data_IF_160814804865
#
_entry.id   IF_160814804865
#
_cell.length_a   1.000
_cell.length_b   1.000
_cell.length_c   1.000
_cell.angle_alpha   90.00
_cell.angle_beta   90.00
_cell.angle_gamma   90.00
#
_symmetry.space_group_name_H-M   'P 1'
#
loop_
_entity.id
_entity.type
_entity.pdbx_description
1 polymer ?
#
# COMPACT_ATOMS: atom_id res chain seq x y z
N UNK A 1 -8.11 -9.08 -31.81
CA UNK A 1 -7.12 -9.39 -30.76
C UNK A 1 -7.54 -9.60 -29.54
N UNK A 2 -7.85 -11.00 -29.41
CA UNK A 2 -8.54 -11.55 -28.25
C UNK A 2 -7.58 -11.37 -26.88
N UNK A 3 -8.18 -10.49 -26.12
CA UNK A 3 -7.87 -10.40 -24.97
C UNK A 3 -7.96 -11.61 -23.94
N UNK A 4 -6.72 -11.99 -23.61
CA UNK A 4 -7.68 -13.45 -22.92
C UNK A 4 -8.07 -13.23 -21.63
N UNK A 5 -9.19 -14.08 -21.38
CA UNK A 5 -10.33 -13.82 -20.59
C UNK A 5 -9.27 -13.17 -18.93
N UNK A 6 -9.89 -12.27 -18.12
CA UNK A 6 -8.99 -12.42 -16.98
C UNK A 6 -10.20 -12.95 -15.72
N UNK A 7 -9.33 -13.91 -15.25
CA UNK A 7 -9.64 -14.59 -14.28
C UNK A 7 -10.04 -14.08 -12.73
N UNK A 8 -10.93 -14.28 -12.23
CA UNK A 8 -11.40 -13.48 -10.80
C UNK A 8 -10.65 -14.14 -9.36
N UNK A 9 -9.75 -13.63 -8.55
CA UNK A 9 -9.21 -13.44 -7.55
C UNK A 9 -10.34 -14.08 -6.31
N UNK A 10 -9.76 -15.65 -6.25
CA UNK A 10 -10.27 -15.88 -4.76
C UNK A 10 -9.89 -15.62 -3.77
N UNK A 11 -10.04 -14.74 -2.70
CA UNK A 11 -9.68 -13.95 -1.38
C UNK A 11 -10.06 -15.55 -0.49
N UNK A 12 -8.80 -15.66 0.37
CA UNK A 12 -9.20 -16.56 1.75
C UNK A 12 -9.44 -15.64 2.66
N UNK A 13 -10.26 -15.80 3.54
CA UNK A 13 -10.71 -14.67 4.70
C UNK A 13 -9.56 -15.25 5.79
N UNK A 14 -8.97 -14.23 6.41
CA UNK A 14 -7.85 -14.53 7.21
C UNK A 14 -7.68 -13.73 8.24
N UNK A 15 -6.24 -14.19 9.20
CA UNK A 15 -6.61 -13.16 10.27
C UNK A 15 -5.35 -11.48 9.92
N UNK A 16 -5.19 -12.21 9.00
CA UNK A 16 -4.11 -11.41 8.35
C UNK A 16 -4.62 -10.01 7.46
N UNK A 17 -4.72 -8.51 7.84
CA UNK A 17 -5.29 -7.29 7.01
C UNK A 17 -4.22 -6.34 6.39
N UNK A 18 -4.28 -6.06 5.43
CA UNK A 18 -3.36 -5.36 4.26
C UNK A 18 -4.56 -4.28 4.66
N UNK A 19 -3.55 -3.09 4.19
CA UNK A 19 -3.74 -1.62 4.49
C UNK A 19 -5.14 -0.79 3.51
N UNK A 20 -4.93 -1.74 2.68
CA UNK A 20 -5.72 -1.97 1.36
C UNK A 20 -7.35 -2.82 1.26
N UNK A 21 -7.25 -3.50 2.22
CA UNK A 21 -8.25 -4.79 2.51
C UNK A 21 -9.73 -4.31 3.29
N UNK A 22 -9.72 -3.26 3.63
CA UNK A 22 -11.10 -2.14 4.11
C UNK A 22 -11.88 -1.58 2.89
N UNK A 23 -11.05 -1.22 1.66
CA UNK A 23 -11.71 -1.22 0.20
C UNK A 23 -12.09 -2.03 -0.44
N UNK A 24 -11.84 -3.48 -0.54
CA UNK A 24 -12.14 -4.43 -0.90
C UNK A 24 -13.82 -4.90 -0.64
N UNK A 25 -14.11 -5.05 -1.54
CA UNK A 25 -15.92 -5.43 -1.27
C UNK A 25 -15.68 -7.05 -2.00
N UNK A 26 -16.21 -8.17 -1.28
CA UNK A 26 -16.43 -9.36 -1.78
C UNK A 26 -17.88 -9.16 -2.81
N UNK A 27 -17.50 -10.00 -3.54
CA UNK A 27 -18.35 -10.33 -4.84
C UNK A 27 -18.66 -9.32 -5.85
N UNK A 28 -17.59 -8.18 -5.37
CA UNK A 28 -17.27 -6.73 -6.49
C UNK A 28 -16.01 -6.56 -6.68
N UNK A 29 -14.99 -7.38 -6.12
CA UNK A 29 -13.94 -7.15 -6.87
C UNK A 29 -12.48 -8.63 -6.12
N UNK A 30 -13.04 -9.51 -5.55
CA UNK A 30 -12.96 -10.53 -5.59
C UNK A 30 -13.75 -11.96 -4.96
N UNK A 31 -13.91 -13.18 -4.94
CA UNK A 31 -14.84 -14.13 -4.69
C UNK A 31 -14.04 -14.59 -3.25
N UNK A 32 -15.08 -14.64 -2.39
CA UNK A 32 -14.64 -14.66 -1.07
C UNK A 32 -14.85 -16.40 -0.81
N UNK A 33 -13.82 -16.57 -0.31
CA UNK A 33 -13.22 -18.13 0.34
C UNK A 33 -13.14 -18.68 1.30
N UNK A 34 -13.75 -19.36 2.78
CA UNK A 34 -13.95 -19.49 3.92
C UNK A 34 -12.06 -19.77 4.39
N UNK A 35 -11.90 -19.46 5.60
CA UNK A 35 -10.58 -19.44 5.97
C UNK A 35 -10.27 -21.19 5.95
N UNK A 36 -10.90 -22.30 5.91
CA UNK A 36 -10.75 -23.50 6.03
C UNK A 36 -10.85 -24.14 4.25
N UNK A 37 -10.59 -23.31 3.58
CA UNK A 37 -10.50 -23.41 2.15
C UNK A 37 -12.10 -24.69 1.23
N UNK A 38 -12.75 -25.20 2.47
CA UNK A 38 -13.30 -26.29 1.89
C UNK A 38 -14.47 -25.53 1.13
N UNK A 39 -14.74 -24.87 0.72
CA UNK A 39 -15.84 -24.51 -0.41
C UNK A 39 -15.13 -23.57 -1.27
N UNK A 40 -13.75 -23.81 -1.49
CA UNK A 40 -13.45 -23.81 -2.84
C UNK A 40 -14.05 -24.19 -4.26
N UNK A 41 -14.30 -25.49 -4.02
CA UNK A 41 -14.63 -26.66 -5.48
C UNK A 41 -16.12 -26.05 -5.54
N UNK A 42 -17.19 -25.62 -4.63
CA UNK A 42 -18.34 -24.82 -4.82
C UNK A 42 -18.25 -23.63 -5.71
N UNK A 43 -17.46 -22.56 -5.10
CA UNK A 43 -16.95 -21.70 -5.49
C UNK A 43 -16.36 -21.65 -6.79
N UNK A 44 -15.31 -22.31 -7.66
CA UNK A 44 -15.09 -22.42 -8.96
C UNK A 44 -15.94 -22.85 -9.45
N UNK A 45 -16.84 -23.94 -8.72
CA UNK A 45 -18.64 -24.36 -10.11
C UNK A 45 -19.19 -23.26 -10.43
N UNK A 46 -19.42 -22.41 -9.41
CA UNK A 46 -19.81 -21.16 -9.69
C UNK A 46 -19.62 -20.52 -10.31
N UNK A 47 -18.31 -20.08 -10.37
CA UNK A 47 -17.53 -19.39 -11.62
C UNK A 47 -17.79 -20.01 -12.75
N UNK A 48 -17.44 -21.04 -12.81
CA UNK A 48 -17.95 -21.78 -14.20
C UNK A 48 -19.60 -21.50 -14.81
N UNK A 49 -20.41 -21.89 -13.80
CA UNK A 49 -21.94 -21.12 -14.19
C UNK A 49 -22.07 -19.67 -14.77
N UNK A 50 -21.48 -19.14 -14.09
CA UNK A 50 -21.46 -17.83 -14.16
C UNK A 50 -20.22 -16.89 -14.97
N UNK A 51 -19.77 -17.38 -15.96
CA UNK A 51 -18.86 -16.59 -16.65
C UNK A 51 -18.78 -15.22 -16.70
N UNK A 52 -19.96 -14.68 -17.18
CA UNK A 52 -19.76 -13.24 -17.31
C UNK A 52 -20.03 -12.64 -16.24
N UNK A 53 -20.71 -12.98 -15.02
CA UNK A 53 -20.24 -12.32 -13.48
C UNK A 53 -19.06 -12.64 -13.09
N UNK A 54 -18.27 -13.59 -12.59
CA UNK A 54 -16.53 -14.29 -13.24
C UNK A 54 -15.88 -12.78 -13.57
N UNK A 55 -15.90 -12.71 -14.76
CA UNK A 55 -15.21 -11.94 -15.63
C UNK A 55 -15.68 -10.41 -15.23
N UNK A 56 -16.64 -9.69 -14.51
CA UNK A 56 -16.84 -8.48 -14.19
C UNK A 56 -16.20 -8.30 -12.57
N UNK A 57 -16.51 -9.45 -12.08
CA UNK A 57 -15.59 -9.02 -10.78
C UNK A 57 -13.77 -9.02 -11.14
N UNK A 58 -13.31 -9.74 -11.78
CA UNK A 58 -11.88 -9.99 -12.12
C UNK A 58 -11.71 -8.36 -12.95
N UNK A 59 -12.31 -7.96 -13.39
CA UNK A 59 -12.12 -6.33 -14.37
C UNK A 59 -12.27 -5.26 -13.03
N UNK A 60 -13.38 -5.63 -12.30
CA UNK A 60 -13.18 -4.31 -11.18
C UNK A 60 -12.12 -5.00 -10.28
N UNK A 61 -11.82 -5.92 -10.08
CA UNK A 61 -10.07 -6.59 -9.22
C UNK A 61 -9.30 -5.99 -10.04
N UNK A 62 -8.81 -6.31 -10.81
CA UNK A 62 -7.97 -5.33 -11.95
C UNK A 62 -8.00 -4.12 -11.88
N UNK A 63 -9.22 -3.21 -12.22
CA UNK A 63 -9.36 -2.00 -11.80
C UNK A 63 -8.77 -1.31 -10.16
N UNK A 64 -9.44 -2.04 -9.45
CA UNK A 64 -9.01 -1.66 -8.04
C UNK A 64 -7.40 -2.12 -7.73
N UNK A 65 -6.84 -3.00 -8.43
CA UNK A 65 -5.51 -2.77 -8.19
C UNK A 65 -4.11 -2.18 -8.86
N UNK A 66 -5.21 -1.66 -10.29
CA UNK A 66 -4.44 -0.55 -10.98
C UNK A 66 -4.07 0.98 -10.23
N UNK A 67 -5.80 0.86 -9.58
CA UNK A 67 -5.92 2.43 -8.81
C UNK A 67 -5.39 2.66 -7.69
N UNK A 68 -5.20 1.18 -6.94
CA UNK A 68 -5.00 1.39 -5.48
C UNK A 68 -3.22 0.94 -5.31
N UNK A 69 -2.81 0.00 -5.89
CA UNK A 69 -1.70 -0.99 -5.89
C UNK A 69 -0.51 -0.67 -6.56
N UNK A 70 -0.67 0.21 -7.42
CA UNK A 70 0.56 1.21 -8.49
C UNK A 70 1.67 1.68 -6.86
N UNK A 71 2.56 1.53 -7.56
CA UNK A 71 3.77 1.79 -6.45
C UNK A 71 3.83 3.33 -6.19
N UNK A 72 2.96 4.23 -6.92
CA UNK A 72 3.03 5.42 -6.24
C UNK A 72 1.91 5.48 -5.16
N UNK A 73 0.67 5.02 -4.99
CA UNK A 73 0.14 4.87 -4.12
C UNK A 73 0.02 4.26 -2.71
N UNK A 74 1.00 2.81 -2.99
CA UNK A 74 1.53 2.46 -2.06
C UNK A 74 2.45 3.39 -1.23
N UNK A 75 3.47 3.89 -2.44
CA UNK A 75 4.50 5.20 -1.77
C UNK A 75 3.97 6.16 -0.52
N UNK A 76 2.57 6.76 -1.46
CA UNK A 76 1.98 7.73 -0.55
C UNK A 76 1.08 7.63 0.68
N UNK A 77 0.94 5.98 0.76
CA UNK A 77 -0.07 5.61 2.20
C UNK A 77 1.39 5.13 2.88
N UNK A 78 2.70 4.70 2.63
CA UNK A 78 3.31 4.90 3.66
C UNK A 78 3.70 6.22 4.16
N UNK A 79 4.15 6.93 3.45
CA UNK A 79 4.13 8.46 3.50
C UNK A 79 3.94 9.30 4.60
N UNK A 80 2.50 8.67 4.77
CA UNK A 80 0.93 9.28 5.25
C UNK A 80 0.92 8.68 6.83
N UNK A 81 1.50 7.51 6.58
CA UNK A 81 1.72 6.89 7.68
C UNK A 81 3.02 6.96 8.55
N UNK A 82 3.70 6.89 7.97
CA UNK A 82 4.72 7.45 8.56
C UNK A 82 4.87 9.02 9.30
N UNK A 83 4.04 9.85 8.52
CA UNK A 83 4.03 11.25 8.90
C UNK A 83 3.04 10.99 9.62
N UNK A 84 2.06 10.67 9.87
CA UNK A 84 0.88 10.36 11.33
C UNK A 84 1.51 9.43 12.37
N UNK A 85 2.43 8.65 12.09
CA UNK A 85 3.21 7.91 13.22
C UNK A 85 4.42 8.88 14.00
N UNK A 86 4.84 9.39 13.11
CA UNK A 86 5.95 10.36 13.68
C UNK A 86 5.45 12.03 14.15
N UNK A 87 4.05 11.90 14.05
CA UNK A 87 3.03 12.97 14.82
C UNK A 87 2.60 12.76 16.55
N UNK A 88 3.01 11.44 16.70
CA UNK A 88 2.52 10.28 17.79
C UNK A 88 3.80 10.08 18.76
N UNK A 89 4.96 10.30 17.95
CA UNK A 89 6.01 10.30 18.93
C UNK A 89 6.18 11.71 19.34
N UNK A 90 6.50 11.21 21.09
CA UNK A 90 6.87 12.60 22.02
C UNK A 90 8.48 12.45 22.46
N UNK A 91 9.39 12.08 21.61
CA UNK A 91 10.83 12.07 21.82
C UNK A 91 11.04 12.23 20.70
N UNK A 92 12.64 13.14 20.52
CA UNK A 92 12.92 13.98 19.33
C UNK A 92 13.87 12.53 18.84
N UNK A 93 14.21 11.96 17.95
CA UNK A 93 15.02 10.80 17.51
C UNK A 93 16.72 11.75 17.13
N UNK A 94 17.15 10.85 17.71
CA UNK A 94 18.24 11.14 17.89
C UNK A 94 19.32 10.73 16.63
N UNK A 95 20.03 11.56 15.69
CA UNK A 95 20.72 11.15 14.49
C UNK A 95 22.08 10.88 14.57
N UNK A 96 22.43 11.14 15.83
CA UNK A 96 23.97 11.32 15.75
C UNK A 96 24.27 9.64 16.13
N UNK A 97 25.46 9.06 15.13
CA UNK A 97 25.73 7.96 15.04
C UNK A 97 25.26 6.96 13.84
N UNK A 98 24.05 7.41 13.12
CA UNK A 98 23.26 6.76 12.46
C UNK A 98 23.76 7.31 10.65
N UNK A 99 25.12 6.24 10.56
CA UNK A 99 25.22 6.16 9.26
C UNK A 99 24.26 5.41 8.18
N UNK A 100 24.03 6.68 7.70
CA UNK A 100 22.73 5.96 6.38
C UNK A 100 22.82 5.11 5.85
N UNK A 101 22.27 4.14 5.76
CA UNK A 101 21.88 3.15 4.85
C UNK A 101 21.96 3.83 3.43
N UNK A 102 23.38 3.73 2.85
CA UNK A 102 23.55 3.94 1.38
C UNK A 102 22.88 2.75 0.79
N UNK A 103 21.63 3.56 0.02
CA UNK A 103 20.50 1.95 -1.06
C UNK A 103 21.67 2.98 -2.34
N UNK A 104 22.26 1.35 -2.76
CA UNK A 104 22.79 1.24 -4.19
C UNK A 104 21.39 1.81 -5.09
N UNK A 105 21.71 2.88 -5.92
CA UNK A 105 21.24 3.25 -7.22
C UNK A 105 20.36 4.46 -6.84
N UNK A 106 20.15 5.08 -5.17
CA UNK A 106 19.29 6.04 -5.25
C UNK A 106 19.94 7.14 -5.77
N UNK A 107 20.05 8.18 -6.62
CA UNK A 107 20.28 9.43 -6.50
C UNK A 107 19.37 10.15 -5.76
N UNK A 108 20.30 10.82 -4.76
CA UNK A 108 19.45 11.36 -3.68
C UNK A 108 19.04 12.83 -4.49
N UNK A 109 17.95 13.35 -4.78
CA UNK A 109 17.40 14.40 -5.40
C UNK A 109 17.77 15.25 -3.89
N UNK A 110 18.15 16.16 -3.64
CA UNK A 110 18.25 16.86 -2.19
C UNK A 110 16.98 17.99 -2.00
N UNK A 111 16.15 17.11 -1.02
CA UNK A 111 15.16 17.76 -0.63
C UNK A 111 15.46 17.78 0.65
N UNK A 112 16.67 17.59 1.45
CA UNK A 112 16.45 18.20 2.69
C UNK A 112 17.86 18.96 2.71
N UNK A 113 16.96 20.21 2.27
CA UNK A 113 18.49 21.45 2.90
C UNK A 113 18.22 21.61 4.68
N UNK A 114 18.48 21.45 5.55
CA UNK A 114 18.32 21.19 6.81
C UNK A 114 18.70 22.81 6.76
N UNK A 115 17.60 23.92 7.08
CA UNK A 115 17.91 25.58 7.65
C UNK A 115 18.50 25.55 8.84
N UNK A 116 19.59 26.05 8.36
CA UNK A 116 20.88 26.16 9.78
C UNK A 116 20.17 27.55 10.38
N UNK A 117 19.85 27.19 11.49
CA UNK A 117 19.18 28.16 12.37
C UNK A 117 20.34 29.42 12.54
N UNK A 118 20.36 30.71 11.55
CA UNK A 118 21.22 31.72 12.43
C UNK A 118 21.15 31.77 13.87
N UNK A 119 22.40 32.03 14.25
CA UNK A 119 23.34 32.24 15.62
C UNK A 119 22.92 33.58 15.12
N UNK A 120 22.35 34.21 16.25
CA UNK A 120 22.79 35.73 16.65
C UNK A 120 23.65 36.28 17.37
N UNK A 121 24.67 36.55 16.87
CA UNK A 121 26.05 36.98 18.12
C UNK A 121 25.10 38.19 18.11
N UNK A 122 24.92 38.55 19.21
CA UNK A 122 24.73 39.94 20.28
C UNK A 122 26.00 40.53 20.20
N UNK A 123 26.57 41.57 19.56
CA UNK A 123 27.87 42.54 20.33
C UNK A 123 27.29 42.94 21.39
N UNK A 124 27.73 42.88 22.37
CA UNK A 124 27.91 44.08 23.55
C UNK A 124 28.61 44.67 24.00
N UNK A 125 28.83 46.44 23.32
CA UNK A 125 30.01 46.82 23.66
C UNK A 125 29.83 48.29 24.60
N UNK A 126 30.18 48.04 25.38
CA UNK A 126 30.65 48.83 26.82
C UNK A 126 30.32 48.98 27.45
#
# INVERSE_FOLDING_TARGET
>A
MTLAPSLPVFKQDSFSSEYFYPLLRPWTHYVPVKANLQDVPEKLAWARRNPRRAEAIAQNGKRFATRHLHKHAVACYWWQLLRAFAALQTFQPRTEGFKGLSVPGTRHHGLFRASRGRRNRGQGSS
#
